data_IF_967536141827
#
_entry.id   IF_967536141827
#
_cell.length_a   1.000
_cell.length_b   1.000
_cell.length_c   1.000
_cell.angle_alpha   90.00
_cell.angle_beta   90.00
_cell.angle_gamma   90.00
#
_symmetry.space_group_name_H-M   'P 1'
#
loop_
_entity.id
_entity.type
_entity.pdbx_description
1 polymer ?
#
# COMPACT_ATOMS: atom_id res chain seq x y z
N UNK A 1 7.38 -6.08 -23.24
CA UNK A 1 5.90 -5.95 -22.49
C UNK A 1 6.17 -7.44 -21.37
N UNK A 2 5.80 -8.75 -22.26
CA UNK A 2 5.56 -10.34 -21.90
C UNK A 2 6.23 -10.38 -21.02
N UNK A 3 7.91 -10.39 -21.50
CA UNK A 3 8.86 -10.89 -20.44
C UNK A 3 9.02 -10.06 -19.13
N UNK A 4 8.70 -8.85 -18.93
CA UNK A 4 8.06 -7.96 -17.77
C UNK A 4 7.44 -8.68 -17.18
N UNK A 5 6.39 -8.99 -17.38
CA UNK A 5 5.08 -9.26 -16.80
C UNK A 5 5.16 -11.15 -16.21
N UNK A 6 5.79 -11.82 -17.08
CA UNK A 6 6.54 -13.39 -16.82
C UNK A 6 7.03 -13.16 -15.56
N UNK A 7 8.56 -12.34 -15.07
CA UNK A 7 9.09 -12.14 -14.53
C UNK A 7 8.52 -12.06 -13.13
N UNK A 8 7.11 -11.02 -13.16
CA UNK A 8 6.44 -10.48 -11.93
C UNK A 8 5.27 -11.16 -11.81
N UNK A 9 4.66 -12.56 -12.39
CA UNK A 9 3.48 -13.37 -12.31
C UNK A 9 4.47 -14.56 -11.46
N UNK A 10 5.48 -14.98 -11.66
CA UNK A 10 6.10 -16.25 -11.46
C UNK A 10 7.15 -15.40 -10.17
N UNK A 11 7.47 -14.56 -9.80
CA UNK A 11 8.13 -14.32 -8.07
C UNK A 11 7.27 -14.16 -7.47
N UNK A 12 7.49 -15.47 -6.60
CA UNK A 12 6.35 -15.60 -5.06
C UNK A 12 6.75 -14.67 -4.29
N UNK A 13 7.86 -14.28 -4.10
CA UNK A 13 8.25 -13.27 -2.96
C UNK A 13 7.79 -11.84 -3.30
N UNK A 14 7.50 -11.48 -4.68
CA UNK A 14 7.30 -10.18 -5.05
C UNK A 14 5.56 -9.89 -4.36
N UNK A 15 4.56 -11.39 -5.08
CA UNK A 15 3.27 -11.21 -4.85
C UNK A 15 3.16 -11.59 -3.38
N UNK A 16 3.88 -12.06 -2.87
CA UNK A 16 3.71 -11.96 -0.96
C UNK A 16 3.84 -10.83 -0.59
N UNK A 17 4.84 -10.26 -0.92
CA UNK A 17 4.79 -8.80 -0.67
C UNK A 17 3.96 -8.16 -1.00
N UNK A 18 3.38 -8.24 -2.09
CA UNK A 18 2.17 -7.29 -2.55
C UNK A 18 1.34 -7.50 -1.67
N UNK A 19 0.68 -8.77 -1.79
CA UNK A 19 -0.37 -9.69 -0.69
C UNK A 19 -0.44 -8.82 0.65
N UNK A 20 1.01 -8.81 1.45
CA UNK A 20 1.24 -8.24 3.17
C UNK A 20 0.93 -6.96 3.13
N UNK A 21 1.29 -6.09 1.96
CA UNK A 21 1.27 -4.64 1.76
C UNK A 21 -0.43 -4.20 1.76
N UNK A 22 -1.15 -5.11 1.10
CA UNK A 22 -2.50 -4.91 0.79
C UNK A 22 -3.03 -5.34 1.69
N UNK A 23 -3.06 -6.39 2.42
CA UNK A 23 -3.61 -6.65 4.19
C UNK A 23 -3.42 -5.33 4.70
N UNK A 24 -1.94 -5.45 4.91
CA UNK A 24 -1.47 -4.39 6.28
C UNK A 24 -2.14 -2.94 5.73
N UNK A 25 -2.44 -2.49 4.52
CA UNK A 25 -2.81 -1.31 4.31
C UNK A 25 -4.87 -1.08 4.37
N UNK A 26 -5.41 -2.35 4.29
CA UNK A 26 -6.61 -2.79 4.72
C UNK A 26 -6.96 -2.58 6.07
N UNK A 27 -6.02 -3.14 6.99
CA UNK A 27 -6.29 -3.71 8.04
C UNK A 27 -5.75 -1.60 9.37
N UNK A 28 -4.91 -1.03 8.77
CA UNK A 28 -4.79 0.07 8.96
C UNK A 28 -5.66 1.34 8.60
N UNK A 29 -6.15 1.25 7.30
CA UNK A 29 -7.72 1.96 7.06
C UNK A 29 -8.58 1.43 7.66
N UNK A 30 -9.25 0.59 8.12
CA UNK A 30 -10.39 0.06 8.76
C UNK A 30 -10.28 0.60 10.39
N UNK A 31 -8.81 0.22 11.34
CA UNK A 31 -8.43 0.99 12.33
C UNK A 31 -8.73 2.91 12.31
N UNK A 32 -8.07 3.34 11.13
CA UNK A 32 -8.22 5.00 10.80
C UNK A 32 -9.92 5.43 10.35
N UNK A 33 -10.92 4.54 9.73
CA UNK A 33 -11.71 4.89 9.82
C UNK A 33 -12.39 4.54 11.46
N UNK A 34 -12.36 3.58 12.61
CA UNK A 34 -13.33 3.25 13.37
C UNK A 34 -12.31 4.31 14.60
N UNK A 35 -11.58 5.25 14.93
CA UNK A 35 -10.81 6.08 15.17
C UNK A 35 -11.23 7.66 14.94
N UNK A 36 -11.63 7.58 13.67
CA UNK A 36 -12.06 8.90 12.63
C UNK A 36 -13.59 8.73 13.47
N UNK A 37 -14.96 7.52 13.36
CA UNK A 37 -15.60 7.25 14.31
C UNK A 37 -15.74 8.03 15.40
N UNK A 38 -15.09 7.37 16.28
CA UNK A 38 -15.01 7.67 17.95
C UNK A 38 -14.49 8.93 18.03
N UNK A 39 -14.69 9.84 17.12
CA UNK A 39 -13.89 11.10 17.33
C UNK A 39 -12.54 11.12 17.76
N UNK A 40 -11.51 10.53 16.92
CA UNK A 40 -9.92 10.43 17.91
C UNK A 40 -9.18 10.85 17.26
N UNK A 41 -9.68 11.45 15.80
CA UNK A 41 -9.14 11.67 14.46
C UNK A 41 -10.09 12.94 13.91
N UNK A 42 -9.47 14.03 14.20
CA UNK A 42 -9.87 15.53 13.70
C UNK A 42 -9.65 15.84 12.19
N UNK A 43 -10.37 16.46 11.15
CA UNK A 43 -10.07 16.89 10.37
C UNK A 43 -10.70 15.68 9.02
N UNK A 44 -10.11 15.11 7.83
CA UNK A 44 -10.61 14.32 7.19
C UNK A 44 -9.41 13.17 7.55
N UNK A 45 -10.41 11.94 6.54
CA UNK A 45 -9.75 10.09 6.82
C UNK A 45 -10.20 10.61 5.27
N UNK A 46 -8.98 9.71 4.74
CA UNK A 46 -9.20 9.55 3.08
C UNK A 46 -8.81 8.25 3.11
N UNK A 47 -10.22 7.03 2.42
CA UNK A 47 -9.92 5.89 2.46
C UNK A 47 -9.57 5.09 1.33
N UNK A 48 -8.70 4.43 0.85
CA UNK A 48 -7.85 3.95 -0.30
C UNK A 48 -9.04 2.70 -0.51
N UNK A 49 -9.38 1.94 0.32
CA UNK A 49 -10.64 1.07 0.52
C UNK A 49 -11.11 0.09 -1.01
N UNK A 50 -10.45 -1.09 -1.58
CA UNK A 50 -10.63 -1.13 -2.90
C UNK A 50 -10.13 -1.22 -3.86
N UNK A 51 -8.99 -0.28 -3.57
CA UNK A 51 -7.36 0.08 -4.28
C UNK A 51 -6.22 -0.22 -3.93
N UNK A 52 -6.20 -1.28 -3.07
CA UNK A 52 -4.92 -2.12 -2.25
C UNK A 52 -4.02 -2.19 -3.53
N UNK A 53 -4.47 -3.21 -4.73
CA UNK A 53 -3.79 -3.84 -5.45
C UNK A 53 -2.92 -2.39 -6.07
N UNK A 54 -3.56 -1.46 -6.70
CA UNK A 54 -2.53 -0.71 -7.52
C UNK A 54 -1.96 0.00 -6.84
N UNK A 55 -1.77 0.52 -5.53
CA UNK A 55 -0.88 1.13 -4.28
C UNK A 55 -0.15 0.36 -3.87
N UNK A 56 -0.44 -1.02 -3.26
CA UNK A 56 0.68 -1.68 -2.85
C UNK A 56 1.87 -2.30 -3.84
N UNK A 57 1.13 -3.11 -5.15
CA UNK A 57 2.10 -3.25 -6.17
C UNK A 57 2.94 -2.33 -6.94
N UNK A 58 2.75 -0.87 -6.96
CA UNK A 58 3.51 0.28 -7.51
C UNK A 58 4.17 0.26 -6.25
N UNK A 59 4.17 0.55 -4.97
CA UNK A 59 5.01 0.61 -3.71
C UNK A 59 5.92 -0.46 -3.48
N UNK A 60 5.73 -1.88 -3.85
CA UNK A 60 6.65 -2.77 -3.93
C UNK A 60 7.91 -2.74 -5.16
N UNK A 61 6.94 -2.41 -6.06
CA UNK A 61 7.95 -2.50 -7.63
C UNK A 61 9.03 -1.49 -7.59
N UNK A 62 8.97 -0.34 -6.53
CA UNK A 62 10.28 0.69 -6.42
C UNK A 62 11.27 0.28 -5.92
N UNK A 63 12.75 0.35 -6.19
CA UNK A 63 13.94 0.22 -5.79
C UNK A 63 13.82 1.49 -4.40
N UNK A 64 14.49 1.29 -3.58
CA UNK A 64 14.63 2.48 -2.11
C UNK A 64 15.83 3.11 -3.03
N UNK A 65 16.14 4.05 -2.45
CA UNK A 65 17.53 4.73 -2.27
C UNK A 65 17.94 5.12 -4.14
N UNK A 66 17.12 4.69 -5.31
CA UNK A 66 16.98 4.47 -6.32
C UNK A 66 15.56 5.11 -6.94
N UNK A 67 14.64 4.73 -6.58
CA UNK A 67 12.98 5.17 -7.29
C UNK A 67 12.36 6.44 -6.23
N UNK A 68 11.80 6.98 -7.02
CA UNK A 68 10.82 7.82 -6.00
C UNK A 68 9.67 7.27 -5.53
N UNK A 69 9.03 7.59 -4.54
CA UNK A 69 7.60 7.36 -4.22
C UNK A 69 7.28 8.58 -3.85
N UNK A 70 5.94 8.82 -4.99
CA UNK A 70 5.15 10.10 -4.40
C UNK A 70 4.07 9.20 -4.11
N UNK A 71 3.26 9.12 -2.83
CA UNK A 71 1.92 9.03 -3.33
C UNK A 71 0.72 9.93 -2.50
N UNK A 72 -0.13 9.74 -2.99
CA UNK A 72 -1.13 10.34 -2.66
C UNK A 72 -2.13 9.98 -1.26
N UNK A 73 -2.97 11.30 -1.37
CA UNK A 73 -3.73 10.49 0.29
C UNK A 73 -4.60 9.48 0.77
N UNK A 74 -4.62 8.61 -0.26
CA UNK A 74 -5.24 7.28 -0.54
C UNK A 74 -4.22 5.80 -0.62
N UNK A 75 -2.93 6.14 -0.28
CA UNK A 75 -2.13 5.13 -0.79
C UNK A 75 -1.50 4.57 0.55
N UNK A 76 -2.33 3.97 1.07
CA UNK A 76 -1.87 3.77 2.62
C UNK A 76 -1.02 2.09 2.35
N UNK A 77 -1.66 1.22 1.66
CA UNK A 77 -1.12 0.45 0.95
C UNK A 77 0.28 0.24 -0.07
N UNK A 78 0.23 1.55 -0.60
CA UNK A 78 2.31 1.51 -1.26
C UNK A 78 2.91 2.02 -0.25
N UNK A 79 2.26 2.99 0.54
CA UNK A 79 3.45 3.50 1.81
C UNK A 79 3.84 2.88 2.66
N UNK A 80 3.50 1.45 3.05
CA UNK A 80 3.57 0.35 3.44
C UNK A 80 4.46 -0.20 2.79
N UNK A 81 4.02 -0.77 1.39
CA UNK A 81 5.09 -1.80 0.61
C UNK A 81 6.59 -1.14 0.56
N UNK A 82 6.12 0.42 0.07
CA UNK A 82 7.32 0.98 0.06
C UNK A 82 8.60 1.28 1.25
N UNK A 83 7.80 0.92 2.53
CA UNK A 83 8.58 1.20 3.80
C UNK A 83 8.43 1.37 4.75
N UNK A 84 7.38 2.53 4.14
CA UNK A 84 7.00 3.73 5.82
C UNK A 84 6.41 2.49 6.93
N UNK A 85 7.12 3.25 7.82
CA UNK A 85 6.70 2.83 9.12
C UNK A 85 5.18 2.62 9.47
N UNK A 86 4.67 1.32 9.97
CA UNK A 86 3.52 1.59 10.46
C UNK A 86 3.45 2.28 11.79
N UNK A 87 2.71 3.70 11.87
CA UNK A 87 2.94 4.73 13.37
C UNK A 87 4.14 4.61 14.15
#
# INVERSE_FOLDING_TARGET
>A
MQQFADGVMVNREFLRSVFMSMLRGRILENKLSSLYKAGKIVGGVYLGRGQEAVSATLGTALIQGTDFFAPLIRDQAGRTAFGEPLI
#
